data_IF_464247919664
#
_entry.id   IF_464247919664
#
_cell.length_a   1.000
_cell.length_b   1.000
_cell.length_c   1.000
_cell.angle_alpha   90.00
_cell.angle_beta   90.00
_cell.angle_gamma   90.00
#
_symmetry.space_group_name_H-M   'P 1'
#
loop_
_entity.id
_entity.type
_entity.pdbx_description
1 polymer ?
#
# COMPACT_ATOMS: atom_id res chain seq x y z
N UNK A 1 5.66 -14.41 25.76
CA UNK A 1 4.43 -14.83 24.93
C UNK A 1 4.60 -13.84 24.31
N UNK A 2 4.51 -13.23 23.29
CA UNK A 2 3.69 -11.78 22.75
C UNK A 2 2.23 -12.49 22.88
N UNK A 3 1.25 -11.43 23.42
CA UNK A 3 -0.55 -12.17 23.36
C UNK A 3 -0.34 -11.98 21.56
N UNK A 4 -1.27 -12.89 20.70
CA UNK A 4 -1.86 -12.14 19.78
C UNK A 4 -2.13 -11.17 19.03
N UNK A 5 -3.05 -10.49 19.94
CA UNK A 5 -2.96 -8.90 19.62
C UNK A 5 -2.01 -8.09 19.70
N UNK A 6 -0.78 -8.27 20.19
CA UNK A 6 0.58 -7.79 19.73
C UNK A 6 1.10 -8.40 18.90
N UNK A 7 0.74 -9.41 18.19
CA UNK A 7 0.99 -9.67 17.17
C UNK A 7 0.51 -9.16 16.12
N UNK A 8 -0.80 -8.81 15.42
CA UNK A 8 -1.68 -8.03 15.04
C UNK A 8 -1.45 -6.67 14.68
N UNK A 9 -0.99 -5.85 16.26
CA UNK A 9 -0.85 -4.66 16.42
C UNK A 9 0.47 -3.93 15.77
N UNK A 10 1.18 -4.95 15.11
CA UNK A 10 2.41 -4.49 14.33
C UNK A 10 2.02 -4.30 12.93
N UNK A 11 1.47 -5.02 12.19
CA UNK A 11 0.92 -5.01 10.42
C UNK A 11 0.17 -3.95 10.82
N UNK A 12 -1.04 -4.05 11.71
CA UNK A 12 -1.82 -3.38 11.96
C UNK A 12 -1.96 -1.43 12.00
N UNK A 13 -0.68 -1.27 12.74
CA UNK A 13 -0.24 0.02 12.61
C UNK A 13 1.18 0.45 11.61
N UNK A 14 1.44 -0.76 11.02
CA UNK A 14 2.19 -0.20 9.61
C UNK A 14 0.98 0.05 8.57
N UNK A 15 -0.12 -1.21 8.39
CA UNK A 15 -0.88 -0.87 7.86
C UNK A 15 -1.67 1.04 7.93
N UNK A 16 -1.62 1.13 9.12
CA UNK A 16 -2.48 2.62 9.50
C UNK A 16 -1.47 3.80 8.90
N UNK A 17 -0.29 3.29 9.30
CA UNK A 17 0.77 4.50 8.76
C UNK A 17 0.62 4.58 7.29
N UNK A 18 0.84 3.79 6.64
CA UNK A 18 0.96 3.27 5.04
C UNK A 18 -0.57 4.32 4.69
N UNK A 19 -1.74 3.71 5.47
CA UNK A 19 -2.70 4.83 4.89
C UNK A 19 -2.84 6.62 4.92
N UNK A 20 -2.67 6.69 6.29
CA UNK A 20 -2.34 7.86 6.32
C UNK A 20 -0.97 8.70 5.10
N UNK A 21 -0.38 7.79 4.82
CA UNK A 21 0.78 7.77 3.55
C UNK A 21 -0.03 7.86 2.27
N UNK A 22 -1.03 7.21 1.80
CA UNK A 22 -1.54 6.95 0.35
C UNK A 22 -2.80 8.39 0.52
N UNK A 23 -3.11 9.02 1.41
CA UNK A 23 -4.40 9.67 1.71
C UNK A 23 -3.18 11.09 1.68
N UNK A 24 -2.06 11.22 2.18
CA UNK A 24 -1.55 12.30 1.92
C UNK A 24 -0.42 12.44 0.29
N UNK A 25 -0.49 11.29 -0.15
CA UNK A 25 0.28 10.99 -1.84
C UNK A 25 -0.57 10.66 -2.69
N UNK A 26 -0.93 11.62 -3.72
CA UNK A 26 -1.77 11.25 -4.77
C UNK A 26 -1.48 10.07 -5.18
N UNK A 27 -2.30 8.97 -5.69
CA UNK A 27 -1.82 8.05 -6.19
C UNK A 27 -1.57 8.31 -7.53
N UNK A 28 -0.46 7.24 -8.50
CA UNK A 28 -0.38 7.70 -9.75
C UNK A 28 -1.79 7.56 -10.79
N UNK A 29 -2.31 8.77 -11.12
CA UNK A 29 -3.26 8.81 -12.75
C UNK A 29 -2.25 8.23 -14.03
N UNK A 30 -3.39 7.17 -14.39
CA UNK A 30 -2.61 6.67 -16.13
C UNK A 30 -3.71 7.78 -16.89
N UNK A 31 -2.67 7.76 -18.16
CA UNK A 31 -3.54 8.35 -19.34
C UNK A 31 -5.06 7.19 -19.72
N UNK A 32 -5.83 8.76 -20.47
CA UNK A 32 -7.11 7.87 -21.06
C UNK A 32 -7.31 6.64 -21.54
N UNK A 33 -6.57 6.79 -22.48
CA UNK A 33 -5.95 5.72 -23.32
C UNK A 33 -5.30 4.44 -22.59
N UNK A 34 -5.16 4.44 -22.19
CA UNK A 34 -4.40 3.53 -20.97
C UNK A 34 -4.97 2.92 -20.15
N UNK A 35 -6.02 3.90 -19.60
CA UNK A 35 -6.82 3.54 -18.67
C UNK A 35 -8.25 2.77 -19.26
N UNK A 36 -8.60 3.13 -19.92
CA UNK A 36 -9.72 2.47 -21.06
C UNK A 36 -9.17 1.13 -21.47
N UNK A 37 -7.92 0.94 -21.69
CA UNK A 37 -7.76 -0.65 -22.15
C UNK A 37 -7.29 -1.75 -21.04
N UNK A 38 -6.69 -0.92 -19.89
CA UNK A 38 -6.83 -1.75 -18.42
C UNK A 38 -8.41 -2.22 -18.41
N UNK A 39 -9.42 -1.20 -18.18
CA UNK A 39 -10.93 -1.78 -17.38
C UNK A 39 -11.17 -3.00 -18.54
N UNK A 40 -11.00 -2.78 -20.05
CA UNK A 40 -11.67 -3.54 -21.07
C UNK A 40 -10.97 -5.09 -20.68
N UNK A 41 -10.15 -4.96 -20.40
CA UNK A 41 -8.96 -6.64 -20.12
C UNK A 41 -9.14 -6.68 -18.78
N UNK A 42 -9.77 -6.17 -17.43
CA UNK A 42 -10.04 -6.55 -16.51
C UNK A 42 -11.11 -6.53 -15.80
N UNK A 43 -12.12 -6.59 -17.54
CA UNK A 43 -13.61 -6.43 -17.14
C UNK A 43 -14.15 -5.91 -16.24
N UNK A 44 -13.78 -4.41 -16.10
CA UNK A 44 -14.05 -3.78 -14.93
C UNK A 44 -15.55 -2.57 -15.48
N UNK A 45 -16.44 -2.50 -14.57
CA UNK A 45 -17.12 -1.76 -15.07
C UNK A 45 -17.44 -0.04 -15.12
N UNK A 46 -16.19 0.26 -14.19
CA UNK A 46 -16.21 1.52 -14.06
C UNK A 46 -14.92 2.08 -13.79
N UNK A 47 -14.60 3.14 -14.26
CA UNK A 47 -12.94 3.40 -14.60
C UNK A 47 -12.97 3.82 -12.86
N UNK A 48 -13.55 4.46 -12.44
CA UNK A 48 -13.25 4.14 -10.27
C UNK A 48 -13.21 3.26 -10.30
N UNK A 49 -13.75 1.98 -10.23
CA UNK A 49 -13.55 0.85 -9.62
C UNK A 49 -11.84 0.15 -9.95
N UNK A 50 -11.33 0.71 -11.38
CA UNK A 50 -10.06 0.51 -11.27
C UNK A 50 -9.05 1.21 -10.48
N UNK A 51 -9.37 2.62 -10.72
CA UNK A 51 -8.66 3.54 -9.57
C UNK A 51 -8.67 3.40 -8.53
N UNK A 52 -9.79 2.68 -7.54
CA UNK A 52 -9.74 1.81 -6.42
C UNK A 52 -8.45 0.66 -6.01
N UNK A 53 -8.87 0.04 -7.19
CA UNK A 53 -7.30 -1.01 -7.25
C UNK A 53 -6.32 -0.72 -7.36
N UNK A 54 -5.75 0.06 -8.18
CA UNK A 54 -4.77 1.04 -8.21
C UNK A 54 -4.38 1.38 -6.82
N UNK A 55 -5.54 2.41 -6.19
CA UNK A 55 -4.94 2.95 -4.68
C UNK A 55 -4.68 1.48 -3.70
N UNK A 56 -5.20 1.25 -3.70
CA UNK A 56 -5.30 -0.05 -3.12
C UNK A 56 -3.88 -0.71 -3.00
N UNK A 57 -3.44 -1.26 -4.52
CA UNK A 57 -2.33 -1.45 -4.66
C UNK A 57 -0.80 -0.43 -4.49
N UNK A 58 -1.42 0.71 -4.75
CA UNK A 58 -0.95 1.69 -4.44
C UNK A 58 -0.05 2.09 -2.64
N UNK A 59 -1.06 1.96 -1.86
CA UNK A 59 -1.12 1.51 -0.50
C UNK A 59 -0.56 0.45 0.39
N UNK A 60 -0.67 -0.84 -0.54
CA UNK A 60 -0.31 -1.47 -0.14
C UNK A 60 1.85 -1.84 -0.72
N UNK A 61 1.92 -1.37 -1.46
CA UNK A 61 3.38 -1.05 -2.11
C UNK A 61 3.87 -0.09 -0.96
N UNK A 62 3.34 0.99 -0.76
CA UNK A 62 3.58 2.53 0.48
C UNK A 62 3.86 1.75 1.62
N UNK A 63 2.72 1.01 1.97
CA UNK A 63 3.05 -0.14 3.24
C UNK A 63 4.19 -1.14 3.60
N UNK A 64 4.53 -1.84 2.42
CA UNK A 64 5.03 -2.42 2.05
C UNK A 64 6.78 -1.88 2.39
N UNK A 65 6.75 -0.98 1.85
CA UNK A 65 8.10 -0.10 1.50
C UNK A 65 8.63 0.53 3.10
N UNK A 66 7.28 0.86 3.50
CA UNK A 66 7.62 1.53 5.11
C UNK A 66 7.94 0.14 5.82
N UNK A 67 7.53 -0.85 6.27
CA UNK A 67 7.68 -1.61 6.76
C UNK A 67 9.31 -2.65 6.46
N UNK A 68 9.78 -2.12 4.73
CA UNK A 68 10.94 -2.37 4.87
C UNK A 68 12.00 -1.65 5.09
N UNK A 69 11.89 -0.44 4.92
CA UNK A 69 12.67 0.23 5.25
C UNK A 69 12.95 0.48 7.05
N UNK A 70 11.38 0.23 7.45
CA UNK A 70 11.98 0.43 8.77
C UNK A 70 13.14 -1.02 9.92
N UNK A 71 12.57 -2.11 8.93
CA UNK A 71 13.99 -3.27 9.11
C UNK A 71 14.70 -3.38 8.74
N UNK A 72 15.15 -2.26 7.35
CA UNK A 72 16.92 -1.88 6.85
C UNK A 72 17.14 -0.80 8.05
N UNK A 73 16.54 -0.30 8.36
CA UNK A 73 17.45 0.88 9.20
C UNK A 73 17.84 0.06 10.83
N UNK A 74 16.81 -0.88 11.18
CA UNK A 74 16.57 -1.58 12.44
C UNK A 74 17.45 -2.47 12.50
N UNK A 75 17.95 -3.16 11.04
CA UNK A 75 19.06 -4.38 10.98
C UNK A 75 20.47 -3.73 10.52
N UNK A 76 20.71 -2.25 10.29
CA UNK A 76 21.71 -1.49 9.91
C UNK A 76 22.22 -0.47 10.99
N UNK A 77 21.52 0.22 11.90
CA UNK A 77 21.62 0.80 13.01
C UNK A 77 21.65 -0.34 14.62
N UNK A 78 20.40 -1.20 14.63
CA UNK A 78 20.43 -1.55 15.80
C UNK A 78 21.23 -3.40 15.67
N UNK A 79 22.77 -2.97 15.66
CA UNK A 79 23.47 -4.29 15.58
C UNK A 79 23.55 -4.60 16.92
N UNK A 80 22.77 -5.22 17.39
CA UNK A 80 23.12 -6.81 18.71
C UNK A 80 22.75 -7.72 17.83
#
# INVERSE_FOLDING_TARGET
>A
MKTPFELFLMPMSTLLLGMLSALLLPAPQFGLQLTRQLVTWFHLNDINQLYTLVFCLWFLLLGAAEYFLIRFIWRRFLRV
#
